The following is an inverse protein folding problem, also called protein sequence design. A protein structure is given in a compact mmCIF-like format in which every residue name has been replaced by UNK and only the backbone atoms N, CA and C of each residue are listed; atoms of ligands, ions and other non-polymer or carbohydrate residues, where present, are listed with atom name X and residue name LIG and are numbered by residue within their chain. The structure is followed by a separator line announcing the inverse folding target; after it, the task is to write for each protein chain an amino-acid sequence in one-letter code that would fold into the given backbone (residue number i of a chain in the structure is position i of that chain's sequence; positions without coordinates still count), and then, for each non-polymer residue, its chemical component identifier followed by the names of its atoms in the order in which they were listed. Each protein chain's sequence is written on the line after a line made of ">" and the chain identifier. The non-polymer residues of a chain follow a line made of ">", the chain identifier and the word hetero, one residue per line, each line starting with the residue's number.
data_IF_968375782893
#
_entry.id   IF_968375782893
#
_cell.length_a   1.000
_cell.length_b   1.000
_cell.length_c   1.000
_cell.angle_alpha   90.00
_cell.angle_beta   90.00
_cell.angle_gamma   90.00
#
_symmetry.space_group_name_H-M   'P 1'
#
loop_
_entity.id
_entity.type
_entity.pdbx_description
1 polymer ?
#
# COMPACT_ATOMS: atom_id res chain seq x y z
N UNK A 1 -9.31 0.63 -15.27
CA UNK A 1 -10.40 0.25 -14.41
C UNK A 1 -11.30 0.45 -12.96
N UNK A 2 -11.67 2.40 -13.57
CA UNK A 2 -12.24 3.08 -12.47
C UNK A 2 -13.51 2.94 -12.07
N UNK A 3 -13.89 2.69 -13.40
CA UNK A 3 -15.55 2.68 -13.83
C UNK A 3 -16.40 1.46 -13.25
N UNK A 4 -15.84 0.66 -13.23
CA UNK A 4 -16.41 -1.20 -12.36
C UNK A 4 -16.24 -1.01 -10.50
N UNK A 5 -14.92 0.05 -10.49
CA UNK A 5 -14.64 -0.25 -8.78
C UNK A 5 -15.55 1.08 -8.16
N UNK A 6 -15.88 2.26 -9.02
CA UNK A 6 -16.61 3.32 -8.80
C UNK A 6 -18.15 2.60 -8.06
N UNK A 7 -18.29 1.97 -8.98
CA UNK A 7 -20.15 1.23 -9.54
C UNK A 7 -20.06 0.33 -8.04
N UNK A 8 -18.93 -0.43 -7.46
CA UNK A 8 -18.81 -1.62 -6.27
C UNK A 8 -18.92 -0.37 -5.36
N UNK A 9 -18.11 0.99 -4.99
CA UNK A 9 -18.05 1.65 -3.83
C UNK A 9 -19.31 2.21 -3.86
N UNK A 10 -20.30 2.74 -4.55
CA UNK A 10 -21.51 3.46 -5.00
C UNK A 10 -22.51 2.32 -3.77
N UNK A 11 -22.42 1.05 -4.30
CA UNK A 11 -23.11 -0.06 -4.02
C UNK A 11 -22.78 -0.65 -2.23
N UNK A 12 -21.50 -0.37 -1.78
CA UNK A 12 -20.56 -0.53 -0.76
C UNK A 12 -21.40 0.32 0.09
N UNK A 13 -21.57 1.79 0.01
CA UNK A 13 -21.85 2.74 1.12
C UNK A 13 -23.46 2.99 0.45
N UNK A 14 -23.77 2.21 -0.04
CA UNK A 14 -25.82 2.43 -0.30
C UNK A 14 -26.06 1.30 0.69
N UNK A 15 -25.28 0.48 0.70
CA UNK A 15 -25.70 -1.06 1.96
C UNK A 15 -25.24 -0.72 3.29
N UNK A 16 -24.33 0.57 3.52
CA UNK A 16 -23.25 0.41 4.36
C UNK A 16 -22.69 -0.53 5.39
N UNK A 17 -21.91 -1.76 4.19
CA UNK A 17 -21.34 -2.56 4.55
C UNK A 17 -20.43 -2.03 5.36
N UNK A 18 -19.41 -1.10 4.84
CA UNK A 18 -18.15 -0.37 5.65
C UNK A 18 -18.17 -0.36 6.87
N UNK A 19 -19.46 0.36 7.24
CA UNK A 19 -19.57 0.81 8.33
C UNK A 19 -19.64 -0.84 9.66
N UNK A 20 -20.68 -1.98 9.00
CA UNK A 20 -21.01 -2.90 9.66
C UNK A 20 -19.20 -3.78 9.88
N UNK A 21 -18.91 -3.76 8.82
CA UNK A 21 -17.21 -4.61 8.44
C UNK A 21 -16.30 -3.60 9.69
N UNK A 22 -16.45 -2.31 9.79
CA UNK A 22 -15.72 -1.64 10.54
C UNK A 22 -16.18 -1.83 12.02
N UNK A 23 -17.03 -1.86 12.13
CA UNK A 23 -17.17 -2.07 13.38
C UNK A 23 -17.42 -3.52 13.78
N UNK A 24 -17.26 -4.99 13.45
CA UNK A 24 -16.63 -5.99 13.73
C UNK A 24 -15.14 -5.97 13.67
N UNK A 25 -14.50 -5.69 13.12
CA UNK A 25 -12.55 -5.10 13.35
C UNK A 25 -12.68 -4.35 14.46
N UNK A 26 -13.05 -3.43 14.62
CA UNK A 26 -12.95 -2.86 15.89
C UNK A 26 -13.28 -3.25 17.25
N UNK A 27 -14.06 -4.26 17.03
CA UNK A 27 -14.35 -4.98 18.46
C UNK A 27 -13.63 -6.08 18.27
N UNK A 28 -12.89 -6.74 17.41
CA UNK A 28 -12.39 -7.48 17.50
C UNK A 28 -10.67 -7.23 17.72
N UNK A 29 -10.53 -5.88 17.32
CA UNK A 29 -9.01 -5.51 18.28
C UNK A 29 -9.27 -5.09 19.90
N UNK A 30 -10.61 -4.59 19.59
CA UNK A 30 -10.79 -4.01 21.10
C UNK A 30 -10.58 -5.01 22.16
N UNK A 31 -11.09 -6.07 21.78
CA UNK A 31 -11.29 -7.17 22.35
C UNK A 31 -9.60 -8.00 23.12
N UNK A 32 -9.09 -7.20 22.24
CA UNK A 32 -7.15 -7.93 22.05
C UNK A 32 -6.72 -7.10 23.33
N UNK A 33 -7.17 -5.70 23.91
CA UNK A 33 -6.71 -4.71 24.35
C UNK A 33 -5.55 -3.74 23.89
N UNK A 34 -5.88 -4.17 22.47
CA UNK A 34 -4.53 -3.90 21.74
C UNK A 34 -5.11 -2.45 20.81
N UNK A 35 -4.77 -1.27 21.60
CA UNK A 35 -5.14 0.10 21.53
C UNK A 35 -4.30 0.92 20.39
N UNK A 36 -4.39 1.00 19.22
CA UNK A 36 -3.62 2.11 18.22
C UNK A 36 -2.38 1.19 17.33
N UNK A 37 -0.99 1.08 18.22
CA UNK A 37 -0.24 0.43 17.43
C UNK A 37 -0.73 -0.25 16.68
N UNK A 38 -1.24 -1.74 17.07
CA UNK A 38 -1.59 -2.94 16.17
C UNK A 38 -2.63 -2.90 15.07
N UNK A 39 -3.33 -1.56 15.18
CA UNK A 39 -4.54 -0.98 14.34
C UNK A 39 -3.35 -1.12 13.33
N UNK A 40 -2.10 0.22 13.69
CA UNK A 40 -1.54 0.29 12.25
C UNK A 40 -0.90 -0.94 12.01
N UNK A 41 0.13 -1.49 12.72
CA UNK A 41 0.84 -2.84 12.10
C UNK A 41 -0.12 -3.61 11.15
N UNK A 42 -1.39 -3.95 11.62
CA UNK A 42 -2.23 -4.98 10.95
C UNK A 42 -2.68 -4.05 9.49
N UNK A 43 -3.01 -3.00 9.43
CA UNK A 43 -3.22 -2.33 8.07
C UNK A 43 -1.74 -2.76 7.13
N UNK A 44 -0.48 -2.26 7.71
CA UNK A 44 0.92 -2.50 6.80
C UNK A 44 1.00 -3.49 6.69
N UNK A 45 0.57 -5.01 7.31
CA UNK A 45 0.77 -6.67 7.37
C UNK A 45 -0.15 -6.93 5.97
N UNK A 46 -1.51 -6.28 6.15
CA UNK A 46 -2.69 -6.51 4.96
C UNK A 46 -2.21 -6.21 4.28
N UNK A 47 -1.94 -4.95 3.99
CA UNK A 47 -1.54 -4.54 2.58
C UNK A 47 -0.55 -4.73 1.99
N UNK A 48 0.58 -5.09 2.98
CA UNK A 48 1.89 -6.04 2.28
C UNK A 48 1.41 -7.25 1.73
N UNK A 49 0.60 -7.99 2.67
CA UNK A 49 0.22 -9.44 2.21
C UNK A 49 -0.44 -9.43 0.55
N UNK A 50 -1.67 -8.33 0.48
CA UNK A 50 -2.24 -7.72 -0.97
C UNK A 50 -1.28 -7.56 -1.97
N UNK A 51 -0.36 -6.34 -1.83
CA UNK A 51 0.85 -6.61 -2.44
C UNK A 51 1.36 -7.25 -3.19
N UNK A 52 1.61 -8.57 -2.36
CA UNK A 52 1.98 -9.65 -3.21
C UNK A 52 0.93 -10.52 -4.24
N UNK A 53 -0.28 -10.23 -3.77
CA UNK A 53 -1.46 -11.20 -4.89
C UNK A 53 -1.33 -9.87 -6.27
N UNK A 54 -1.13 -8.45 -5.74
CA UNK A 54 -1.65 -7.67 -6.57
C UNK A 54 -0.84 -6.80 -6.72
N UNK A 55 -0.41 -6.25 -7.88
CA UNK A 55 0.58 -5.28 -8.14
C UNK A 55 0.16 -3.98 -8.69
N UNK A 56 -1.04 -3.41 -8.44
CA UNK A 56 -1.29 -2.29 -8.07
C UNK A 56 -1.66 -1.48 -6.90
N UNK A 57 -1.09 -0.60 -6.44
CA UNK A 57 -1.17 -0.26 -5.36
C UNK A 57 -2.59 0.76 -5.51
N UNK A 58 -3.04 1.81 -6.38
CA UNK A 58 -3.88 2.67 -6.19
C UNK A 58 -5.38 1.80 -6.25
N UNK A 59 -5.39 0.45 -7.03
CA UNK A 59 -6.24 -0.09 -6.91
C UNK A 59 -6.79 -1.15 -5.45
N UNK A 60 -6.00 -1.52 -4.86
CA UNK A 60 -5.74 -1.81 -3.46
C UNK A 60 -6.36 -1.13 -2.41
N UNK A 61 -6.25 0.59 -3.09
CA UNK A 61 -6.67 1.60 -2.30
C UNK A 61 -8.64 1.64 -2.13
N UNK A 62 -8.02 1.52 -3.56
CA UNK A 62 -10.25 1.81 -3.88
C UNK A 62 -11.08 1.31 -3.21
N UNK A 63 -10.31 -0.80 -2.98
CA UNK A 63 -11.15 -1.19 -2.30
C UNK A 63 -11.46 -1.14 -1.00
N UNK A 64 -10.15 -0.90 -0.08
CA UNK A 64 -10.01 -0.71 1.24
C UNK A 64 -10.26 0.68 1.88
N UNK A 65 -10.26 1.53 1.17
CA UNK A 65 -10.69 3.30 1.87
C UNK A 65 -12.26 3.12 2.34
N UNK A 66 -13.30 2.32 1.95
CA UNK A 66 -14.67 2.51 2.47
C UNK A 66 -14.42 1.81 4.08
N UNK A 67 -13.61 0.56 4.00
CA UNK A 67 -14.01 -0.25 5.22
C UNK A 67 -12.35 0.31 6.49
N UNK A 68 -11.67 0.72 6.21
CA UNK A 68 -10.91 1.53 6.98
C UNK A 68 -10.68 2.32 7.29
N UNK A 69 -11.49 3.84 6.36
CA UNK A 69 -11.58 4.69 6.92
C UNK A 69 -12.70 5.36 7.97
N UNK A 70 -14.13 4.45 7.97
CA UNK A 70 -14.86 4.62 8.94
C UNK A 70 -13.97 3.51 10.20
N UNK A 71 -13.45 2.21 10.22
CA UNK A 71 -12.71 2.06 11.17
C UNK A 71 -11.75 2.57 11.97
N UNK A 72 -10.95 3.53 11.41
CA UNK A 72 -10.03 4.69 12.26
C UNK A 72 -10.92 5.94 12.58
N UNK A 73 -12.08 5.89 12.43
CA UNK A 73 -12.66 7.16 12.78
C UNK A 73 -13.49 6.72 14.03
N UNK A 74 -13.90 5.57 14.09
CA UNK A 74 -13.85 4.61 15.43
C UNK A 74 -13.12 4.41 16.68
N UNK A 75 -12.31 4.03 16.23
CA UNK A 75 -10.93 4.60 17.12
C UNK A 75 -10.73 5.69 18.18
N UNK A 76 -11.31 6.66 17.38
CA UNK A 76 -11.01 8.46 17.72
C UNK A 76 -9.80 8.50 16.64
N UNK A 77 -9.54 8.19 15.91
CA UNK A 77 -7.88 8.34 15.15
C UNK A 77 -8.44 9.33 13.63
N UNK A 78 -7.27 9.89 13.29
CA UNK A 78 -8.04 11.21 12.46
C UNK A 78 -7.67 10.30 10.78
N UNK A 79 -8.17 10.73 10.06
CA UNK A 79 -8.56 9.57 8.62
C UNK A 79 -7.37 10.17 8.22
N UNK A 80 -6.44 11.05 8.19
CA UNK A 80 -5.41 11.42 7.19
C UNK A 80 -4.07 10.74 7.70
N UNK A 81 -4.20 9.70 8.52
CA UNK A 81 -3.13 8.41 9.19
C UNK A 81 -3.36 7.73 8.26
N UNK A 82 -4.54 6.62 7.89
CA UNK A 82 -4.78 5.86 6.90
C UNK A 82 -4.37 6.13 5.80
N UNK A 83 -4.17 7.50 5.19
CA UNK A 83 -3.90 7.73 3.91
C UNK A 83 -2.34 7.86 3.84
N UNK A 84 -1.85 8.64 5.05
CA UNK A 84 -0.20 9.10 4.69
C UNK A 84 0.33 7.29 5.10
N UNK A 85 -0.22 6.39 5.74
CA UNK A 85 0.75 4.87 6.40
C UNK A 85 0.55 4.68 4.45
N UNK A 86 -0.64 4.27 3.95
CA UNK A 86 -1.31 3.50 3.10
C UNK A 86 -0.08 4.04 1.96
N UNK A 87 -0.30 5.54 1.37
CA UNK A 87 0.71 5.94 0.58
C UNK A 87 2.30 5.42 0.76
N UNK A 88 2.31 5.75 1.92
CA UNK A 88 4.10 5.80 2.33
C UNK A 88 4.47 4.09 2.10
N UNK A 89 3.84 3.30 2.64
CA UNK A 89 3.91 1.86 2.48
C UNK A 89 3.91 1.69 0.49
N UNK A 90 2.83 2.11 -0.33
CA UNK A 90 3.04 1.65 -1.86
C UNK A 90 4.30 2.74 -2.14
N UNK A 91 4.66 3.59 -1.84
CA UNK A 91 5.61 3.87 -2.18
C UNK A 91 7.11 3.21 -2.20
N UNK A 92 7.42 2.35 -0.46
CA UNK A 92 8.05 1.53 0.10
C UNK A 92 8.04 0.19 -1.04
N UNK A 93 6.77 -0.08 -1.43
CA UNK A 93 6.43 -1.53 -1.84
C UNK A 93 7.09 -1.42 -3.39
N UNK A 94 6.57 -0.11 -4.36
CA UNK A 94 6.82 -0.02 -5.44
C UNK A 94 8.44 0.70 -5.63
N UNK A 95 8.91 1.08 -4.84
CA UNK A 95 10.21 1.34 -4.80
C UNK A 95 11.27 0.14 -4.65
N UNK A 96 10.78 -0.53 -3.19
CA UNK A 96 11.36 -2.22 -2.97
C UNK A 96 11.62 -3.06 -4.46
N UNK A 97 10.25 -2.96 -4.58
CA UNK A 97 10.14 -4.02 -6.02
C UNK A 97 10.89 -4.01 -7.34
N UNK A 98 10.41 -2.33 -7.79
CA UNK A 98 11.39 -1.58 -8.61
C UNK A 98 12.57 -1.20 -8.58
N UNK A 99 13.34 -1.48 -7.28
CA UNK A 99 15.00 -1.61 -6.98
C UNK A 99 15.54 -3.26 -7.52
N UNK A 100 14.33 -4.30 -7.20
CA UNK A 100 14.52 -5.52 -6.99
C UNK A 100 14.84 -6.11 -8.76
N UNK A 101 13.69 -5.21 -9.36
CA UNK A 101 13.87 -5.47 -10.78
C UNK A 101 14.76 -4.82 -11.68
N UNK A 102 15.15 -3.88 -11.58
CA UNK A 102 16.29 -3.00 -11.90
C UNK A 102 17.87 -3.38 -11.32
N UNK A 103 17.80 -3.85 -10.27
CA UNK A 103 18.93 -4.54 -10.03
C UNK A 103 19.64 -6.16 -10.55
N UNK A 104 18.51 -6.98 -10.52
CA UNK A 104 18.32 -7.91 -11.57
C UNK A 104 18.59 -8.14 -13.27
N UNK A 105 18.10 -7.36 -13.58
CA UNK A 105 18.12 -6.56 -15.13
C UNK A 105 19.85 -6.10 -15.05
N UNK A 106 20.39 -4.65 -14.20
CA UNK A 106 21.40 -3.61 -14.45
C UNK A 106 22.72 -5.12 -14.02
N UNK A 107 22.34 -5.59 -12.82
CA UNK A 107 23.30 -6.63 -13.22
C UNK A 107 23.69 -7.82 -13.90
N UNK A 108 22.99 -8.45 -14.60
CA UNK A 108 22.48 -9.24 -15.81
C UNK A 108 22.74 -8.55 -17.05
N UNK A 109 22.70 -7.20 -17.08
CA UNK A 109 23.35 -6.72 -18.66
C UNK A 109 25.01 -6.72 -18.26
N UNK A 110 25.22 -6.43 -17.27
CA UNK A 110 26.58 -6.08 -17.09
C UNK A 110 27.56 -7.73 -16.83
N UNK A 111 26.67 -8.60 -17.35
CA UNK A 111 27.67 -9.56 -16.72
C UNK A 111 27.46 -10.36 -17.97
N UNK A 112 26.63 -10.43 -18.68
CA UNK A 112 26.76 -10.73 -20.30
C UNK A 112 27.63 -10.17 -21.27
N UNK A 113 27.69 -9.24 -20.88
CA UNK A 113 28.83 -8.30 -22.17
C UNK A 113 30.40 -8.06 -21.57
N UNK A 114 30.96 -8.32 -20.45
CA UNK A 114 32.55 -7.94 -20.48
C UNK A 114 32.98 -7.12 -20.48
N UNK A 115 32.21 -5.86 -20.78
CA UNK A 115 33.07 -4.70 -20.86
C UNK A 115 32.56 -3.50 -19.66
N UNK A 116 33.38 -3.39 -18.55
CA UNK A 116 33.33 -2.47 -17.89
C UNK A 116 33.73 -0.88 -18.74
N UNK A 117 32.54 -0.25 -18.97
CA UNK A 117 33.17 1.12 -19.36
C UNK A 117 33.45 1.88 -18.29
N UNK A 118 34.82 2.17 -18.29
CA UNK A 118 35.56 3.51 -17.35
C UNK A 118 35.12 4.63 -16.93
N UNK A 119 33.69 4.76 -17.36
CA UNK A 119 32.79 5.96 -17.22
C UNK A 119 31.64 5.49 -16.51
N UNK A 120 31.26 5.74 -15.48
CA UNK A 120 30.38 5.24 -14.59
C UNK A 120 29.65 6.80 -14.64
N UNK A 121 28.49 6.81 -14.97
CA UNK A 121 27.64 7.80 -14.85
C UNK A 121 26.82 7.21 -13.44
N UNK A 122 27.59 6.35 -12.25
CA UNK A 122 27.41 6.48 -10.84
C UNK A 122 26.29 7.52 -10.08
N UNK A 123 24.99 8.10 -10.54
CA UNK A 123 24.15 9.12 -9.72
C UNK A 123 23.10 9.87 -10.08
N UNK A 124 23.18 10.02 -11.49
CA UNK A 124 22.54 10.53 -11.87
C UNK A 124 21.08 10.73 -12.00
N UNK A 125 20.65 9.38 -11.91
CA UNK A 125 19.33 8.78 -11.62
C UNK A 125 18.59 8.73 -9.75
N UNK A 126 19.31 9.73 -9.09
CA UNK A 126 18.76 9.95 -7.86
C UNK A 126 18.59 10.85 -7.84
N UNK A 127 18.65 12.35 -8.58
CA UNK A 127 17.82 13.66 -8.52
C UNK A 127 16.84 13.79 -9.31
N UNK A 128 16.52 12.80 -9.77
CA UNK A 128 15.56 13.26 -10.49
C UNK A 128 14.49 12.55 -10.29
N UNK A 129 14.31 12.27 -8.79
CA UNK A 129 12.98 12.24 -8.18
C UNK A 129 12.72 13.56 -6.87
N UNK A 130 12.75 14.45 -7.21
CA UNK A 130 12.21 15.78 -6.54
C UNK A 130 11.02 16.11 -6.68
#
# INVERSE_FOLDING_TARGET
>A
MVFPLAQFVAMFNWSNMGKFMAVGLTDLLESSGMNGVPAFVGLALLSAFLCMFIASGSAIWSILAPIFVPMFMLLGFHPAFAQILFVSLIHRCCRWRRCHRLCRCFSAFYSATGRMPASAPTTRWCSLTR
#
